data_IF_467754813700
#
_entry.id   IF_467754813700
#
_cell.length_a   1.000
_cell.length_b   1.000
_cell.length_c   1.000
_cell.angle_alpha   90.00
_cell.angle_beta   90.00
_cell.angle_gamma   90.00
#
_symmetry.space_group_name_H-M   'P 1'
#
loop_
_entity.id
_entity.type
_entity.pdbx_description
1 polymer ?
#
# COMPACT_ATOMS: atom_id res chain seq x y z
N UNK A 1 -33.52 -36.46 16.41
CA UNK A 1 -31.72 -35.99 17.05
C UNK A 1 -31.19 -35.00 16.05
N UNK A 2 -31.63 -34.40 15.09
CA UNK A 2 -31.01 -33.03 14.31
C UNK A 2 -31.45 -31.71 14.04
N UNK A 3 -31.42 -30.96 15.47
CA UNK A 3 -31.62 -29.79 15.28
C UNK A 3 -31.31 -28.57 16.49
N UNK A 4 -29.66 -29.23 16.73
CA UNK A 4 -29.22 -27.89 17.59
C UNK A 4 -27.94 -27.60 16.80
N UNK A 5 -27.82 -27.41 15.34
CA UNK A 5 -26.25 -26.94 14.98
C UNK A 5 -26.91 -25.28 14.44
N UNK A 6 -28.16 -25.31 14.18
CA UNK A 6 -28.90 -23.84 13.74
C UNK A 6 -28.93 -22.69 14.80
N UNK A 7 -28.38 -23.11 16.20
CA UNK A 7 -28.40 -22.36 16.80
C UNK A 7 -27.06 -22.11 17.29
N UNK A 8 -26.27 -22.91 16.54
CA UNK A 8 -24.81 -22.41 17.28
C UNK A 8 -24.55 -21.38 16.24
N UNK A 9 -24.30 -21.30 15.40
CA UNK A 9 -24.02 -20.24 14.36
C UNK A 9 -24.97 -18.71 14.33
N UNK A 10 -25.67 -18.90 15.73
CA UNK A 10 -26.42 -17.77 16.42
C UNK A 10 -25.99 -17.04 17.33
N UNK A 11 -25.10 -17.55 18.06
CA UNK A 11 -24.15 -17.49 18.75
C UNK A 11 -22.57 -16.33 19.03
N UNK A 12 -22.48 -16.45 17.56
CA UNK A 12 -21.82 -15.14 17.38
C UNK A 12 -22.33 -13.74 17.31
N UNK A 13 -22.26 -12.96 18.33
CA UNK A 13 -23.32 -11.65 18.41
C UNK A 13 -22.34 -10.65 17.15
N UNK A 14 -23.18 -10.72 16.15
CA UNK A 14 -23.11 -10.07 14.73
C UNK A 14 -23.71 -8.93 15.23
N UNK A 15 -24.22 -8.35 16.20
CA UNK A 15 -24.82 -7.01 17.34
C UNK A 15 -23.81 -5.77 17.56
N UNK A 16 -22.57 -6.77 18.14
CA UNK A 16 -22.18 -5.66 19.12
C UNK A 16 -20.74 -5.29 18.49
N UNK A 17 -19.97 -5.91 17.54
CA UNK A 17 -18.85 -5.34 16.87
C UNK A 17 -18.69 -4.48 15.94
N UNK A 18 -20.02 -4.47 15.36
CA UNK A 18 -20.60 -3.25 14.34
C UNK A 18 -19.87 -1.67 15.05
N UNK A 19 -19.61 -1.30 16.13
CA UNK A 19 -19.19 0.22 16.40
C UNK A 19 -17.91 0.00 16.25
N UNK A 20 -17.19 -0.85 16.95
CA UNK A 20 -15.59 -1.28 17.43
C UNK A 20 -15.13 -1.48 15.58
N UNK A 21 -15.73 -2.27 14.76
CA UNK A 21 -14.96 -2.07 13.74
C UNK A 21 -15.66 -0.78 12.85
N UNK A 22 -16.08 -0.18 12.80
CA UNK A 22 -16.88 1.14 12.40
C UNK A 22 -15.85 2.29 12.81
N UNK A 23 -15.40 2.36 13.93
CA UNK A 23 -14.18 2.92 14.54
C UNK A 23 -12.77 2.75 14.05
N UNK A 24 -12.59 1.41 14.32
CA UNK A 24 -11.00 1.22 13.84
C UNK A 24 -10.99 1.09 12.05
N UNK A 25 -11.82 1.24 11.38
CA UNK A 25 -11.38 0.92 9.77
C UNK A 25 -11.85 3.00 9.59
N UNK A 26 -12.37 3.58 10.35
CA UNK A 26 -11.85 4.86 10.41
C UNK A 26 -10.46 5.46 11.06
N UNK A 27 -10.19 4.83 12.10
CA UNK A 27 -8.99 5.37 12.45
C UNK A 27 -7.89 4.55 11.66
N UNK A 28 -7.82 3.61 11.15
CA UNK A 28 -6.75 2.96 9.90
C UNK A 28 -6.92 3.94 8.73
N UNK A 29 -8.36 4.26 8.27
CA UNK A 29 -7.87 5.15 7.09
C UNK A 29 -6.92 6.57 7.94
N UNK A 30 -7.68 7.23 8.72
CA UNK A 30 -6.80 8.33 9.05
C UNK A 30 -5.10 8.29 9.40
N UNK A 31 -5.05 7.04 10.00
CA UNK A 31 -3.37 6.77 9.95
C UNK A 31 -3.11 6.25 8.66
N UNK A 32 -3.54 6.42 7.48
CA UNK A 32 -2.89 5.80 6.08
C UNK A 32 -2.66 7.52 5.79
N UNK A 33 -3.83 7.88 5.98
CA UNK A 33 -4.03 9.44 5.36
C UNK A 33 -3.09 10.51 5.79
N UNK A 34 -2.63 10.00 7.08
CA UNK A 34 -1.58 11.16 7.49
C UNK A 34 -0.16 10.24 7.11
N UNK A 35 -0.21 8.99 7.40
CA UNK A 35 0.87 8.43 6.27
C UNK A 35 1.51 8.97 4.95
N UNK A 36 0.78 8.63 4.05
CA UNK A 36 0.62 9.22 3.26
C UNK A 36 0.52 10.72 2.67
N UNK A 37 0.11 11.77 3.44
CA UNK A 37 0.46 12.86 3.06
C UNK A 37 1.74 13.58 3.37
N UNK A 38 2.13 12.80 4.94
CA UNK A 38 3.41 12.83 5.48
C UNK A 38 4.46 12.72 4.21
N UNK A 39 4.16 11.01 3.59
CA UNK A 39 5.14 10.76 2.34
C UNK A 39 4.88 11.74 1.10
N UNK A 40 4.04 12.52 0.84
CA UNK A 40 3.91 13.09 -0.53
C UNK A 40 4.86 14.42 -0.23
N UNK A 41 4.76 15.10 0.88
CA UNK A 41 5.99 16.20 0.97
C UNK A 41 6.99 15.44 0.92
N UNK A 42 7.65 14.27 1.24
CA UNK A 42 9.03 13.61 1.73
C UNK A 42 9.45 13.18 0.22
N UNK A 43 8.69 12.73 -0.75
CA UNK A 43 8.77 11.42 -1.64
C UNK A 43 9.91 12.06 -2.79
N UNK A 44 9.27 13.22 -2.78
CA UNK A 44 9.94 14.30 -3.85
C UNK A 44 11.50 14.21 -3.73
N UNK A 45 11.72 14.62 -2.17
CA UNK A 45 13.07 15.51 -2.21
C UNK A 45 14.27 13.89 -1.67
N UNK A 46 13.18 12.34 -1.87
CA UNK A 46 13.51 11.12 -1.58
C UNK A 46 14.10 10.52 -3.17
N UNK A 47 12.89 10.49 -3.52
CA UNK A 47 13.06 9.40 -4.93
C UNK A 47 12.58 10.56 -5.98
N UNK A 48 12.78 12.07 -6.04
CA UNK A 48 12.62 12.64 -7.52
C UNK A 48 13.88 13.15 -7.96
N UNK A 49 14.11 13.52 -9.41
CA UNK A 49 15.17 13.70 -10.12
C UNK A 49 16.12 14.45 -9.72
N UNK A 50 16.21 15.10 -8.29
CA UNK A 50 17.01 15.84 -7.74
C UNK A 50 17.08 15.14 -6.25
N UNK A 51 16.45 14.44 -6.22
CA UNK A 51 16.66 13.40 -4.81
C UNK A 51 17.84 12.99 -4.56
N UNK A 52 17.68 12.37 -3.25
CA UNK A 52 18.88 11.44 -2.52
C UNK A 52 18.79 9.93 -3.30
N UNK A 53 17.86 9.86 -3.71
CA UNK A 53 17.73 8.30 -4.04
C UNK A 53 16.91 8.27 -5.30
N UNK A 54 17.50 8.57 -6.42
CA UNK A 54 16.42 9.20 -7.84
C UNK A 54 15.94 7.27 -8.43
N UNK A 55 14.69 7.67 -8.15
CA UNK A 55 13.85 5.95 -8.71
C UNK A 55 14.38 5.88 -9.97
N UNK A 56 14.35 7.41 -10.56
CA UNK A 56 14.85 6.71 -12.15
C UNK A 56 16.09 6.00 -12.72
N UNK A 57 17.12 6.54 -12.02
CA UNK A 57 18.17 6.10 -11.36
C UNK A 57 18.20 4.31 -11.41
N UNK A 58 17.61 4.03 -10.26
CA UNK A 58 17.61 3.23 -9.72
C UNK A 58 17.16 1.75 -10.77
N UNK A 59 15.74 2.40 -11.11
CA UNK A 59 15.28 1.37 -12.51
C UNK A 59 16.35 1.06 -13.43
N UNK A 60 17.33 1.83 -14.04
CA UNK A 60 18.20 2.22 -14.85
C UNK A 60 19.40 1.41 -14.41
N UNK A 61 19.53 1.08 -13.51
CA UNK A 61 20.65 -0.02 -12.65
C UNK A 61 20.17 -1.24 -12.61
N UNK A 62 18.88 -1.62 -12.24
CA UNK A 62 18.16 -3.00 -11.91
C UNK A 62 17.84 -3.20 -13.41
N UNK A 63 17.53 -2.42 -14.11
CA UNK A 63 17.17 -2.75 -15.97
C UNK A 63 18.72 -3.33 -16.50
N UNK A 64 20.06 -2.61 -16.40
CA UNK A 64 21.56 -3.13 -16.68
C UNK A 64 22.02 -4.57 -15.88
N UNK A 65 21.22 -4.74 -14.68
CA UNK A 65 21.81 -5.99 -14.03
C UNK A 65 20.97 -7.18 -14.32
N UNK A 66 19.53 -6.73 -14.31
CA UNK A 66 18.86 -8.38 -14.43
C UNK A 66 18.18 -8.26 -15.62
N UNK A 67 18.25 -7.21 -16.82
CA UNK A 67 17.80 -7.41 -18.32
C UNK A 67 15.93 -7.69 -18.67
N UNK A 68 16.35 -8.39 -19.05
CA UNK A 68 14.83 -9.03 -19.34
C UNK A 68 13.54 -9.43 -18.14
N UNK A 69 14.55 -9.50 -16.99
CA UNK A 69 13.83 -10.39 -15.96
C UNK A 69 13.58 -9.00 -14.92
N UNK A 70 14.01 -7.80 -15.29
CA UNK A 70 14.10 -6.78 -14.08
C UNK A 70 12.66 -6.30 -13.64
N UNK A 71 11.62 -6.70 -14.52
CA UNK A 71 10.01 -6.52 -13.69
C UNK A 71 9.99 -7.70 -12.90
N UNK A 72 10.47 -8.78 -12.92
CA UNK A 72 10.04 -9.53 -11.58
C UNK A 72 11.24 -9.30 -10.62
N UNK A 73 12.33 -8.83 -10.77
CA UNK A 73 13.22 -8.98 -10.08
C UNK A 73 12.68 -7.13 -8.99
N UNK A 74 12.08 -6.85 -9.69
CA UNK A 74 11.59 -5.03 -8.97
C UNK A 74 10.28 -4.93 -9.67
N UNK A 75 9.14 -5.32 -9.11
CA UNK A 75 8.01 -5.23 -9.70
C UNK A 75 7.29 -3.80 -8.78
N UNK A 76 7.31 -2.80 -9.83
CA UNK A 76 6.94 -1.63 -9.64
C UNK A 76 5.98 -1.01 -10.71
N UNK A 77 5.07 0.01 -10.72
CA UNK A 77 4.57 0.60 -11.47
C UNK A 77 5.29 2.00 -11.90
N UNK A 78 6.56 2.34 -11.70
CA UNK A 78 7.49 3.34 -12.36
C UNK A 78 8.44 2.92 -13.29
N UNK A 79 8.03 1.81 -14.01
CA UNK A 79 8.51 1.42 -14.81
C UNK A 79 7.94 1.68 -16.31
N UNK A 80 6.79 2.24 -16.06
CA UNK A 80 6.01 3.07 -17.01
C UNK A 80 6.12 4.51 -17.00
N UNK A 81 6.39 4.79 -15.98
CA UNK A 81 6.86 6.34 -16.07
C UNK A 81 7.57 6.77 -14.46
N UNK A 82 8.89 7.02 -14.33
CA UNK A 82 9.85 7.32 -13.25
C UNK A 82 10.06 8.97 -13.20
N UNK A 83 9.25 9.97 -13.74
CA UNK A 83 9.80 11.04 -13.76
C UNK A 83 8.37 11.81 -12.88
N UNK A 84 9.19 13.07 -12.24
CA UNK A 84 8.40 13.79 -10.68
C UNK A 84 6.94 13.70 -10.68
N UNK A 85 6.20 13.74 -12.03
CA UNK A 85 4.85 13.53 -11.55
C UNK A 85 4.64 12.43 -11.58
N UNK A 86 5.09 11.42 -11.70
CA UNK A 86 4.95 10.40 -10.72
C UNK A 86 4.60 10.35 -9.58
N UNK A 87 5.40 11.31 -8.72
CA UNK A 87 5.28 11.04 -7.30
C UNK A 87 4.62 12.46 -6.38
N UNK A 88 4.07 13.36 -7.63
CA UNK A 88 2.74 14.07 -7.44
C UNK A 88 1.36 13.44 -7.08
#
# INVERSE_FOLDING_TARGET
MIARWSSLLRLTGASDYRLVAWFFLRALGLIYLAAFASLAVQIDALAGTQGIYPIAEQLARAAAQHGGLRFLAYPSLFWIHSGDWALA
#
